data_IF_317777028052
#
_entry.id   IF_317777028052
#
_cell.length_a   1.000
_cell.length_b   1.000
_cell.length_c   1.000
_cell.angle_alpha   90.00
_cell.angle_beta   90.00
_cell.angle_gamma   90.00
#
_symmetry.space_group_name_H-M   'P 1'
#
loop_
_entity.id
_entity.type
_entity.pdbx_description
1 polymer ?
#
# COMPACT_ATOMS: atom_id res chain seq x y z
N UNK A 1 -12.39 6.20 -24.48
CA UNK A 1 -14.12 5.99 -24.51
C UNK A 1 -14.85 5.92 -25.67
N UNK A 2 -14.60 7.29 -26.03
CA UNK A 2 -15.53 7.53 -27.46
C UNK A 2 -14.90 6.77 -29.21
N UNK A 3 -14.01 6.18 -28.75
CA UNK A 3 -13.52 5.28 -29.78
C UNK A 3 -14.36 3.56 -29.76
N UNK A 4 -14.58 3.44 -28.26
CA UNK A 4 -14.75 2.36 -27.90
C UNK A 4 -16.64 1.98 -28.08
N UNK A 5 -17.02 3.43 -28.00
CA UNK A 5 -18.39 3.99 -28.13
C UNK A 5 -18.87 3.65 -29.44
N UNK A 6 -18.15 3.90 -30.15
CA UNK A 6 -18.16 4.13 -31.82
C UNK A 6 -18.32 2.92 -32.42
N UNK A 7 -17.00 1.91 -32.13
CA UNK A 7 -17.01 0.67 -32.19
C UNK A 7 -17.97 -0.51 -31.50
N UNK A 8 -18.59 -0.48 -30.35
CA UNK A 8 -19.56 -0.87 -29.66
C UNK A 8 -20.98 -0.78 -31.35
N UNK A 9 -21.21 0.86 -31.52
CA UNK A 9 -22.35 0.82 -32.26
C UNK A 9 -22.12 0.20 -33.94
N UNK A 10 -21.01 0.22 -34.38
CA UNK A 10 -20.50 -0.72 -35.70
C UNK A 10 -20.56 -1.83 -35.53
N UNK A 11 -20.09 -2.18 -34.33
CA UNK A 11 -19.73 -3.98 -34.52
C UNK A 11 -20.99 -5.06 -33.65
N UNK A 12 -21.54 -4.41 -32.83
CA UNK A 12 -22.80 -5.16 -32.14
C UNK A 12 -23.75 -4.56 -32.06
N UNK A 13 -24.22 -3.13 -32.77
CA UNK A 13 -25.55 -3.04 -32.96
C UNK A 13 -25.87 -2.49 -34.90
N UNK A 14 -24.86 -3.10 -35.49
CA UNK A 14 -24.90 -2.77 -37.10
C UNK A 14 -25.11 -1.93 -37.43
N UNK A 15 -24.43 -0.88 -36.97
CA UNK A 15 -24.35 -0.03 -37.67
C UNK A 15 -23.35 0.72 -38.31
N UNK A 16 -22.40 -0.05 -38.87
CA UNK A 16 -21.25 -0.23 -39.92
C UNK A 16 -21.69 0.49 -41.34
N UNK A 17 -22.79 0.32 -41.41
CA UNK A 17 -23.25 0.19 -42.97
C UNK A 17 -22.94 1.40 -43.81
N UNK A 18 -23.46 2.24 -42.47
CA UNK A 18 -23.15 3.83 -43.07
C UNK A 18 -21.78 4.68 -42.36
N UNK A 19 -20.74 4.04 -42.30
CA UNK A 19 -19.68 4.05 -41.65
C UNK A 19 -18.28 4.11 -42.56
N UNK A 20 -18.12 4.87 -43.38
CA UNK A 20 -17.03 5.01 -44.28
C UNK A 20 -15.53 4.40 -43.91
N UNK A 21 -15.19 5.11 -42.36
CA UNK A 21 -14.00 5.31 -41.93
C UNK A 21 -14.59 5.50 -40.25
N UNK A 22 -13.09 4.72 -39.50
CA UNK A 22 -12.94 5.07 -38.25
C UNK A 22 -11.87 5.67 -38.10
N UNK A 23 -11.65 6.44 -37.12
CA UNK A 23 -10.27 6.54 -36.60
C UNK A 23 -10.08 6.72 -35.07
N UNK A 24 -9.60 6.37 -34.35
CA UNK A 24 -9.84 6.48 -32.79
C UNK A 24 -8.17 6.79 -32.48
N UNK A 25 -8.63 8.15 -31.90
CA UNK A 25 -7.35 8.71 -31.50
C UNK A 25 -6.99 8.05 -29.64
N UNK A 26 -6.30 7.88 -29.38
CA UNK A 26 -5.68 7.34 -27.91
C UNK A 26 -7.15 6.13 -27.45
N UNK A 27 -7.27 5.35 -28.79
CA UNK A 27 -8.81 4.80 -28.39
C UNK A 27 -8.52 3.78 -26.94
N UNK A 28 -9.05 3.27 -26.08
CA UNK A 28 -8.86 2.05 -25.73
C UNK A 28 -9.77 0.36 -25.87
N UNK A 29 -9.34 0.61 -27.09
CA UNK A 29 -9.22 -1.37 -27.53
C UNK A 29 -9.64 -1.92 -26.97
N UNK A 30 -8.84 -2.35 -26.22
CA UNK A 30 -8.75 -3.85 -25.20
C UNK A 30 -8.64 -2.99 -24.01
N UNK A 31 -9.39 -1.73 -23.79
CA UNK A 31 -9.41 -1.28 -22.57
C UNK A 31 -8.45 -0.78 -21.63
N UNK A 32 -8.53 -0.37 -20.70
CA UNK A 32 -7.13 0.65 -19.90
C UNK A 32 -6.73 0.07 -18.44
N UNK A 33 -5.35 -0.13 -18.61
CA UNK A 33 -5.43 -0.92 -17.19
C UNK A 33 -5.67 0.09 -15.71
N UNK A 34 -5.33 1.11 -16.20
CA UNK A 34 -6.02 2.04 -15.71
C UNK A 34 -7.02 2.32 -14.90
N UNK A 35 -7.95 1.73 -15.45
CA UNK A 35 -9.21 1.67 -15.39
C UNK A 35 -9.40 0.41 -14.30
N UNK A 36 -8.46 -0.68 -14.18
CA UNK A 36 -8.76 -1.68 -13.41
C UNK A 36 -8.90 -1.52 -12.00
N UNK A 37 -9.63 -2.18 -11.15
CA UNK A 37 -9.80 -2.05 -9.58
C UNK A 37 -8.93 -2.90 -8.83
N UNK A 38 -8.12 -2.38 -7.69
CA UNK A 38 -7.39 -3.46 -6.62
C UNK A 38 -5.87 -4.23 -7.81
N UNK A 39 -5.99 -3.19 -8.61
CA UNK A 39 -4.48 -3.41 -9.25
C UNK A 39 -2.81 -3.25 -8.28
N UNK A 40 -2.19 -4.11 -8.42
CA UNK A 40 -0.74 -3.68 -8.55
C UNK A 40 -0.39 -2.20 -8.10
N UNK A 41 -0.64 -1.29 -9.35
CA UNK A 41 -0.44 0.18 -10.09
C UNK A 41 -1.36 0.70 -9.96
N UNK A 42 -2.45 0.73 -9.67
CA UNK A 42 -3.62 1.35 -9.74
C UNK A 42 -4.37 0.91 -8.01
N UNK A 43 -3.82 2.34 -7.11
CA UNK A 43 -4.83 1.70 -5.72
C UNK A 43 -5.88 2.08 -5.48
N UNK A 44 -6.40 1.12 -4.64
CA UNK A 44 -8.46 1.00 -4.52
C UNK A 44 -8.56 2.42 -4.28
N UNK A 45 -7.69 3.30 -3.43
CA UNK A 45 -8.56 5.07 -4.00
C UNK A 45 -8.51 5.62 -4.89
N UNK A 46 -7.25 5.02 -5.94
CA UNK A 46 -7.05 5.77 -7.10
C UNK A 46 -8.12 5.47 -8.18
N UNK A 47 -8.86 3.92 -7.71
CA UNK A 47 -9.85 3.65 -8.43
C UNK A 47 -11.25 4.26 -7.69
N UNK A 48 -11.01 4.36 -6.64
CA UNK A 48 -12.24 5.33 -6.46
C UNK A 48 -12.66 7.00 -7.33
N UNK A 49 -11.38 7.21 -7.73
CA UNK A 49 -11.26 8.90 -8.16
C UNK A 49 -11.13 8.77 -9.99
N UNK A 50 -10.72 7.49 -10.06
CA UNK A 50 -10.62 7.46 -12.05
C UNK A 50 -11.69 8.30 -12.55
N UNK A 51 -12.96 8.00 -12.09
CA UNK A 51 -14.07 8.67 -12.39
C UNK A 51 -14.34 10.19 -12.78
N UNK A 52 -13.07 10.76 -11.83
CA UNK A 52 -13.10 12.17 -12.15
C UNK A 52 -11.75 12.47 -12.85
N UNK A 53 -11.11 11.66 -13.51
CA UNK A 53 -9.88 11.82 -13.74
C UNK A 53 -10.33 11.49 -15.70
N UNK A 54 -11.07 10.28 -16.12
CA UNK A 54 -11.23 9.68 -17.02
C UNK A 54 -12.74 9.45 -17.75
N UNK A 55 -13.29 9.83 -17.12
CA UNK A 55 -15.11 10.08 -17.33
C UNK A 55 -15.87 9.46 -15.84
N UNK A 56 -17.39 9.30 -16.48
CA UNK A 56 -18.29 8.89 -14.95
C UNK A 56 -17.76 7.59 -14.78
N UNK A 57 -18.33 7.56 -12.96
CA UNK A 57 -18.41 5.76 -12.80
C UNK A 57 -18.92 4.81 -13.97
N UNK A 58 -19.62 4.63 -14.65
CA UNK A 58 -20.11 3.90 -15.44
C UNK A 58 -19.05 3.32 -16.80
N UNK A 59 -18.84 5.04 -17.20
CA UNK A 59 -17.66 5.39 -18.15
C UNK A 59 -16.42 4.00 -17.87
N UNK A 60 -15.85 4.48 -16.87
CA UNK A 60 -14.61 4.01 -16.22
C UNK A 60 -15.00 2.37 -16.05
N UNK A 61 -15.75 1.56 -15.50
CA UNK A 61 -16.17 0.67 -15.15
C UNK A 61 -16.29 -0.39 -16.77
N UNK A 62 -17.27 0.76 -17.76
CA UNK A 62 -16.78 -0.17 -19.33
C UNK A 62 -15.58 -0.20 -19.97
N UNK A 63 -14.78 1.06 -19.85
CA UNK A 63 -13.09 0.56 -19.99
C UNK A 63 -12.59 -0.26 -19.63
N UNK A 64 -12.70 -1.33 -18.20
CA UNK A 64 -11.67 -2.01 -18.19
C UNK A 64 -11.49 -3.25 -18.86
N UNK A 65 -10.03 -3.63 -18.28
CA UNK A 65 -9.52 -4.49 -19.17
C UNK A 65 -10.30 -5.91 -19.20
N UNK A 66 -11.20 -6.10 -18.18
CA UNK A 66 -11.88 -7.06 -18.14
C UNK A 66 -13.87 -6.70 -17.72
N UNK A 67 -13.68 -5.69 -18.54
CA UNK A 67 -15.51 -4.87 -18.51
C UNK A 67 -15.60 -6.17 -20.10
N UNK A 68 -17.01 -6.86 -19.95
CA UNK A 68 -17.69 -7.33 -21.17
C UNK A 68 -17.51 -6.58 -22.16
N UNK A 69 -18.27 -5.11 -21.83
CA UNK A 69 -17.65 -4.50 -23.34
C UNK A 69 -16.54 -4.25 -23.99
N UNK A 70 -15.76 -4.58 -23.53
CA UNK A 70 -14.12 -5.12 -24.23
C UNK A 70 -13.63 -5.95 -24.23
N UNK A 71 -14.16 -7.07 -23.62
CA UNK A 71 -14.12 -8.50 -23.89
C UNK A 71 -14.89 -8.68 -25.59
N UNK A 72 -16.02 -8.09 -24.93
CA UNK A 72 -16.81 -8.20 -26.46
C UNK A 72 -16.13 -7.70 -27.59
N UNK A 73 -15.67 -6.28 -27.65
CA UNK A 73 -14.76 -5.60 -28.60
C UNK A 73 -13.65 -6.28 -29.39
N UNK A 74 -13.25 -7.42 -28.13
CA UNK A 74 -11.90 -8.03 -28.51
C UNK A 74 -11.65 -9.45 -29.27
N UNK A 75 -13.09 -9.46 -29.55
CA UNK A 75 -13.73 -11.28 -30.40
C UNK A 75 -13.09 -10.80 -31.60
N UNK A 76 -12.85 -9.46 -32.18
CA UNK A 76 -12.50 -9.00 -33.68
C UNK A 76 -13.25 -9.12 -34.69
N UNK A 77 -14.95 -8.95 -34.83
CA UNK A 77 -15.92 -8.73 -35.52
C UNK A 77 -15.26 -7.27 -36.29
N UNK A 78 -14.49 -7.08 -36.98
CA UNK A 78 -14.02 -5.71 -37.13
C UNK A 78 -14.83 -6.07 -39.35
N UNK A 79 -15.90 -5.17 -38.98
CA UNK A 79 -16.39 -4.94 -40.56
C UNK A 79 -14.98 -4.69 -41.58
N UNK A 80 -14.89 -5.36 -42.44
CA UNK A 80 -14.30 -5.41 -43.66
C UNK A 80 -14.49 -3.92 -44.78
N UNK A 81 -15.46 -3.50 -44.73
CA UNK A 81 -16.26 -2.38 -45.27
C UNK A 81 -15.67 -1.25 -44.65
N UNK A 82 -15.19 -1.07 -43.40
CA UNK A 82 -15.49 0.16 -42.89
C UNK A 82 -13.16 0.11 -42.63
N UNK A 83 -12.98 1.89 -42.87
CA UNK A 83 -11.42 1.94 -42.86
C UNK A 83 -11.22 2.38 -41.34
N UNK A 84 -10.41 1.45 -40.43
CA UNK A 84 -9.71 1.42 -39.40
C UNK A 84 -8.55 1.78 -39.23
N UNK A 85 -8.43 3.50 -38.45
CA UNK A 85 -6.70 4.08 -37.99
C UNK A 85 -7.08 4.25 -37.03
N UNK A 86 -5.56 3.68 -36.02
CA UNK A 86 -5.40 4.14 -34.66
C UNK A 86 -4.22 5.37 -34.72
N UNK A 87 -4.29 6.38 -34.31
CA UNK A 87 -3.66 7.36 -33.51
C UNK A 87 -3.39 7.61 -32.12
N UNK A 88 -2.01 7.53 -31.86
CA UNK A 88 -1.82 7.20 -30.69
C UNK A 88 0.03 7.89 -30.02
N UNK A 89 -0.79 8.78 -29.00
CA UNK A 89 0.65 9.48 -28.14
C UNK A 89 1.51 8.41 -27.42
N UNK A 90 2.85 8.80 -27.56
CA UNK A 90 3.43 7.74 -26.77
C UNK A 90 4.98 8.64 -26.15
N UNK A 91 5.21 8.27 -25.51
CA UNK A 91 6.89 8.76 -24.65
C UNK A 91 8.24 7.87 -25.37
N UNK A 92 8.43 7.78 -26.27
CA UNK A 92 9.82 6.77 -26.52
C UNK A 92 11.07 7.07 -26.41
N UNK A 93 10.92 8.62 -26.13
CA UNK A 93 12.30 9.23 -25.04
C UNK A 93 12.15 9.95 -23.73
N UNK A 94 10.76 8.60 -23.00
CA UNK A 94 11.50 8.57 -21.63
C UNK A 94 11.31 9.72 -20.92
N UNK A 95 11.01 10.90 -21.23
CA UNK A 95 10.35 11.90 -20.36
C UNK A 95 9.87 11.35 -19.29
N UNK A 96 10.57 11.80 -18.15
CA UNK A 96 9.63 11.34 -16.51
C UNK A 96 8.55 12.26 -16.13
N UNK A 97 8.73 13.53 -16.95
CA UNK A 97 7.50 14.76 -17.27
C UNK A 97 6.10 14.45 -17.91
N UNK A 98 6.38 13.42 -18.48
CA UNK A 98 5.37 13.14 -20.18
C UNK A 98 4.05 12.58 -19.17
N UNK A 99 3.73 12.67 -18.23
CA UNK A 99 2.00 12.07 -17.94
C UNK A 99 2.20 12.55 -16.03
N UNK A 100 2.00 13.83 -15.94
CA UNK A 100 1.40 14.45 -14.86
C UNK A 100 -0.33 14.49 -14.93
N UNK A 101 -0.82 13.36 -13.96
CA UNK A 101 -2.34 13.06 -13.88
C UNK A 101 -2.45 14.35 -12.61
N UNK A 102 -3.37 15.32 -12.77
CA UNK A 102 -3.38 16.03 -11.93
C UNK A 102 -4.63 15.72 -11.34
N UNK A 103 -4.96 14.89 -10.23
CA UNK A 103 -5.73 14.66 -9.32
C UNK A 103 -6.25 15.94 -8.09
N UNK A 104 -7.62 16.28 -8.44
CA UNK A 104 -7.91 17.18 -6.89
C UNK A 104 -7.21 18.51 -7.16
N UNK A 105 -6.90 18.92 -8.37
CA UNK A 105 -6.51 20.31 -9.06
C UNK A 105 -5.30 20.81 -8.59
N UNK A 106 -4.65 19.65 -7.76
CA UNK A 106 -3.53 20.32 -7.32
C UNK A 106 -2.14 19.04 -6.98
N UNK A 107 -2.91 18.02 -6.84
CA UNK A 107 -1.53 16.68 -6.99
C UNK A 107 -1.83 16.21 -7.88
N UNK A 108 -0.26 15.71 -8.24
CA UNK A 108 0.30 14.84 -10.00
C UNK A 108 0.97 13.65 -9.79
N UNK A 109 -0.09 12.90 -9.83
CA UNK A 109 0.41 11.97 -10.37
C UNK A 109 1.57 11.66 -11.03
N UNK A 110 2.93 11.35 -11.20
CA UNK A 110 4.00 11.39 -12.36
C UNK A 110 3.78 9.63 -11.82
N UNK A 111 3.76 8.54 -13.41
CA UNK A 111 4.51 7.69 -13.39
C UNK A 111 5.72 7.31 -13.96
N UNK A 112 6.79 8.35 -13.66
CA UNK A 112 7.78 8.61 -14.15
C UNK A 112 7.43 8.66 -15.78
N UNK A 113 6.73 9.21 -16.47
CA UNK A 113 7.02 9.07 -17.39
C UNK A 113 5.91 7.90 -18.56
N UNK A 114 5.65 6.73 -17.49
CA UNK A 114 5.19 5.65 -18.36
C UNK A 114 3.82 5.67 -17.97
N UNK A 115 3.16 4.78 -18.78
CA UNK A 115 1.74 4.48 -18.90
C UNK A 115 1.68 3.12 -18.55
N UNK A 116 0.00 2.88 -17.39
CA UNK A 116 0.16 1.32 -17.09
C UNK A 116 -0.33 0.49 -18.04
N UNK A 117 0.07 -0.47 -18.61
CA UNK A 117 -0.32 -1.69 -19.49
C UNK A 117 -0.90 -3.00 -18.85
N UNK A 118 -1.73 -3.97 -19.88
CA UNK A 118 -1.86 -4.78 -19.34
C UNK A 118 -2.17 -5.87 -20.41
N UNK A 119 -1.32 -7.75 -20.57
CA UNK A 119 -1.80 -8.69 -21.38
C UNK A 119 -2.03 -9.81 -20.76
N UNK A 120 -2.82 -10.81 -21.05
CA UNK A 120 -2.79 -12.00 -20.70
C UNK A 120 -1.63 -13.21 -20.76
N UNK A 121 -1.03 -13.31 -20.32
CA UNK A 121 -0.03 -14.31 -20.18
C UNK A 121 -0.68 -15.57 -19.50
N UNK A 122 -0.74 -17.02 -20.25
CA UNK A 122 -0.85 -17.95 -19.78
C UNK A 122 -2.28 -18.31 -18.50
N UNK A 123 -3.41 -17.61 -19.60
CA UNK A 123 -4.71 -17.49 -18.76
C UNK A 123 -4.73 -16.29 -17.75
N UNK A 124 -3.60 -15.56 -17.57
CA UNK A 124 -3.71 -14.75 -16.05
C UNK A 124 -3.51 -13.22 -16.65
N UNK A 125 -3.83 -12.43 -16.27
CA UNK A 125 -3.73 -10.74 -16.68
C UNK A 125 -2.61 -10.67 -15.83
N UNK A 126 -2.02 -10.14 -16.29
CA UNK A 126 -0.51 -8.74 -15.70
C UNK A 126 -0.54 -7.74 -16.55
N UNK A 127 0.18 -7.10 -15.06
CA UNK A 127 0.30 -5.15 -15.56
C UNK A 127 1.80 -4.95 -15.41
N UNK A 128 1.88 -4.11 -16.17
CA UNK A 128 3.36 -3.47 -16.23
C UNK A 128 3.32 -1.91 -16.52
N UNK A 129 4.07 -1.43 -16.24
CA UNK A 129 4.15 -0.07 -16.77
C UNK A 129 5.54 0.51 -18.41
N UNK A 130 4.90 1.02 -19.28
CA UNK A 130 5.80 1.02 -20.50
C UNK A 130 5.57 2.52 -20.77
N UNK A 131 7.05 2.67 -21.70
CA UNK A 131 6.66 4.43 -22.18
C UNK A 131 6.48 4.41 -23.16
N UNK A 132 5.98 2.89 -23.92
CA UNK A 132 4.79 3.04 -25.34
C UNK A 132 3.29 3.24 -25.07
N UNK A 133 3.09 4.48 -24.38
CA UNK A 133 1.75 4.78 -23.85
C UNK A 133 1.60 6.46 -23.89
N UNK A 134 0.51 6.66 -23.69
CA UNK A 134 -0.07 8.44 -23.66
C UNK A 134 -0.41 8.77 -22.50
N UNK A 135 0.24 8.12 -21.43
CA UNK A 135 0.43 8.05 -19.93
C UNK A 135 -1.04 8.02 -19.04
N UNK A 136 -2.19 7.47 -20.63
CA UNK A 136 -3.70 7.01 -19.54
C UNK A 136 -3.52 5.62 -20.26
N UNK A 137 -3.67 5.43 -21.32
CA UNK A 137 -3.70 4.00 -22.14
C UNK A 137 -2.13 3.71 -22.91
N UNK A 138 -1.74 2.46 -23.24
CA UNK A 138 -0.85 1.48 -23.40
C UNK A 138 -1.18 1.94 -24.96
N UNK A 139 -0.19 1.48 -25.69
CA UNK A 139 0.05 1.36 -26.98
C UNK A 139 -0.60 -0.18 -27.48
N UNK A 140 0.37 -0.77 -27.01
CA UNK A 140 -0.99 -2.05 -26.81
C UNK A 140 -2.61 -2.31 -26.60
N UNK A 141 -2.86 -1.71 -25.71
CA UNK A 141 -4.11 -1.63 -25.47
C UNK A 141 -4.74 -0.56 -26.51
N UNK A 142 -4.39 0.46 -27.01
CA UNK A 142 -4.88 1.41 -28.31
C UNK A 142 -4.53 0.30 -29.59
N UNK A 143 -3.95 -0.53 -29.87
CA UNK A 143 -3.98 -1.52 -31.38
C UNK A 143 -5.08 -2.22 -31.81
N UNK A 144 -5.62 -2.22 -32.94
CA UNK A 144 -6.31 -3.01 -33.44
C UNK A 144 -5.53 -3.87 -34.60
N UNK A 145 -5.58 -5.43 -34.43
CA UNK A 145 -4.89 -6.31 -34.85
C UNK A 145 -4.91 -6.07 -36.49
N UNK A 146 -3.56 -5.98 -37.24
CA UNK A 146 -3.65 -6.05 -38.93
C UNK A 146 -4.10 -4.52 -39.40
N UNK A 147 -4.88 -3.53 -38.55
CA UNK A 147 -5.18 -2.07 -38.39
C UNK A 147 -4.25 -1.26 -38.65
N UNK A 148 -3.90 -0.13 -39.37
CA UNK A 148 -2.88 0.88 -39.66
C UNK A 148 -2.75 1.56 -38.36
N UNK A 149 -1.61 2.19 -38.09
CA UNK A 149 -1.47 2.87 -36.49
C UNK A 149 -0.33 4.22 -37.05
N UNK A 150 -1.00 5.03 -36.52
CA UNK A 150 0.50 6.15 -36.21
C UNK A 150 0.42 6.90 -35.00
N UNK A 151 1.79 6.68 -34.39
CA UNK A 151 2.52 7.00 -33.37
C UNK A 151 2.93 8.61 -33.24
N UNK A 152 2.72 9.18 -32.72
CA UNK A 152 3.49 10.46 -32.39
C UNK A 152 4.22 10.66 -30.47
N UNK A 153 5.64 10.90 -30.27
CA UNK A 153 6.23 11.09 -29.72
C UNK A 153 5.90 12.64 -28.92
N UNK A 154 6.17 12.21 -27.66
CA UNK A 154 5.86 13.24 -26.54
C UNK A 154 4.89 14.14 -26.38
N UNK A 155 3.76 13.10 -27.25
CA UNK A 155 1.97 13.32 -27.05
C UNK A 155 1.48 12.42 -25.95
N UNK A 156 0.69 13.47 -24.78
CA UNK A 156 -0.27 12.53 -23.85
C UNK A 156 -1.55 12.68 -23.78
N UNK A 157 -2.29 11.94 -23.39
CA UNK A 157 -3.72 11.48 -23.47
C UNK A 157 -4.35 13.01 -23.81
N UNK A 158 -4.30 13.80 -23.51
CA UNK A 158 -4.67 14.97 -23.36
C UNK A 158 -4.63 15.85 -24.50
N UNK A 159 -3.09 15.95 -24.71
CA UNK A 159 -2.18 16.69 -25.82
C UNK A 159 -2.84 16.12 -26.78
N UNK A 160 -2.64 14.91 -27.39
CA UNK A 160 -2.85 14.46 -29.11
C UNK A 160 -3.67 14.80 -29.57
N UNK A 161 -5.17 15.50 -28.99
CA UNK A 161 -6.27 15.76 -29.32
C UNK A 161 -6.44 17.10 -29.97
N UNK A 162 -5.20 17.86 -29.85
CA UNK A 162 -5.01 19.38 -29.48
C UNK A 162 -3.71 19.26 -30.62
N UNK A 163 -3.33 18.09 -30.70
CA UNK A 163 -2.21 18.62 -31.55
C UNK A 163 -2.13 18.86 -32.91
N UNK A 164 -1.59 20.12 -33.25
CA UNK A 164 -1.39 20.67 -34.85
C UNK A 164 -1.60 19.21 -36.01
N UNK A 165 -0.75 18.82 -35.87
CA UNK A 165 0.18 17.50 -36.71
C UNK A 165 -0.94 16.76 -36.57
N UNK A 166 -1.38 16.20 -35.13
CA UNK A 166 -2.63 15.27 -35.19
C UNK A 166 -3.74 15.67 -35.90
N UNK A 167 -3.83 16.98 -36.10
CA UNK A 167 -4.91 17.68 -36.58
C UNK A 167 -5.02 17.49 -38.40
N UNK A 168 -3.74 17.67 -38.68
CA UNK A 168 -3.65 18.14 -39.84
C UNK A 168 -3.93 16.66 -40.71
N UNK A 169 -3.01 15.49 -40.31
CA UNK A 169 -3.03 13.86 -40.28
C UNK A 169 -4.56 13.57 -40.68
N UNK A 170 -5.52 14.01 -39.55
CA UNK A 170 -6.86 13.48 -39.70
C UNK A 170 -7.71 14.32 -41.29
N UNK A 171 -7.27 15.46 -40.80
CA UNK A 171 -7.25 16.12 -41.93
C UNK A 171 -7.30 15.27 -43.26
N UNK A 172 -6.25 15.12 -43.30
CA UNK A 172 -5.45 13.95 -44.92
C UNK A 172 -6.48 12.54 -45.17
N UNK A 173 -6.93 11.96 -43.58
CA UNK A 173 -7.93 10.97 -43.48
C UNK A 173 -8.87 11.79 -43.90
N UNK A 174 -9.44 11.93 -43.80
CA UNK A 174 -10.84 12.57 -44.26
C UNK A 174 -10.95 13.16 -45.75
N UNK A 175 -10.26 13.63 -46.24
CA UNK A 175 -9.28 14.31 -47.62
C UNK A 175 -9.69 13.32 -48.60
N UNK A 176 -8.72 12.24 -48.18
CA UNK A 176 -8.02 11.03 -48.87
C UNK A 176 -7.97 9.29 -48.21
N UNK A 177 -8.97 8.79 -48.52
CA UNK A 177 -9.23 7.90 -47.40
C UNK A 177 -8.44 6.44 -48.37
N UNK A 178 -7.75 7.14 -49.41
CA UNK A 178 -6.33 6.07 -49.38
C UNK A 178 -5.14 6.44 -48.80
N UNK A 179 -4.71 7.42 -48.35
CA UNK A 179 -3.74 7.60 -47.66
C UNK A 179 -3.50 6.64 -46.65
N UNK A 180 -2.60 5.98 -46.67
CA UNK A 180 -1.79 4.94 -45.61
C UNK A 180 -1.53 5.38 -44.44
N UNK A 181 -1.80 4.73 -43.36
CA UNK A 181 -1.03 5.15 -41.81
C UNK A 181 0.81 4.91 -42.17
N UNK A 182 1.03 5.72 -40.86
CA UNK A 182 2.83 5.78 -40.91
C UNK A 182 3.36 4.47 -40.51
N UNK A 183 2.45 3.66 -39.61
CA UNK A 183 2.61 2.12 -39.37
C UNK A 183 3.94 2.11 -38.09
N UNK A 184 4.12 3.45 -38.07
CA UNK A 184 5.35 4.08 -37.00
C UNK A 184 5.25 3.51 -35.31
N UNK A 185 4.87 2.55 -34.97
CA UNK A 185 4.44 1.50 -33.90
C UNK A 185 5.80 0.92 -33.41
N UNK A 186 6.20 1.42 -32.42
CA UNK A 186 7.54 0.57 -31.77
C UNK A 186 7.26 -0.75 -31.51
N UNK A 187 8.08 -1.86 -31.97
CA UNK A 187 8.13 -2.89 -31.64
C UNK A 187 8.76 -3.45 -30.28
N UNK A 188 9.04 -2.93 -29.32
CA UNK A 188 9.88 -2.99 -28.05
C UNK A 188 9.78 -2.03 -27.05
N UNK A 189 9.34 -1.67 -26.25
CA UNK A 189 10.04 -0.77 -25.39
C UNK A 189 11.16 -1.60 -24.84
N UNK A 190 12.11 -0.57 -24.50
CA UNK A 190 13.38 -0.80 -24.24
C UNK A 190 13.78 -1.35 -22.57
N UNK A 191 12.64 -0.79 -21.99
CA UNK A 191 12.60 -0.14 -20.52
C UNK A 191 10.84 -0.19 -19.98
N UNK A 192 10.46 -1.55 -19.98
CA UNK A 192 9.86 -1.82 -19.29
C UNK A 192 9.72 -2.32 -17.82
N UNK A 193 9.05 -1.39 -16.57
CA UNK A 193 9.08 -1.80 -15.52
C UNK A 193 7.92 -3.09 -15.34
N UNK A 194 8.31 -3.90 -14.86
CA UNK A 194 7.48 -4.98 -14.42
C UNK A 194 7.26 -5.02 -12.77
N UNK A 195 6.47 -4.35 -12.80
CA UNK A 195 5.88 -3.35 -11.31
C UNK A 195 5.13 -4.30 -10.47
N UNK A 196 5.65 -5.00 -9.52
CA UNK A 196 5.61 -5.84 -8.48
C UNK A 196 4.71 -5.13 -7.59
N UNK A 197 3.64 -5.09 -7.01
CA UNK A 197 2.41 -4.18 -5.62
C UNK A 197 3.17 -5.56 -4.65
N UNK A 198 4.42 -5.58 -3.68
CA UNK A 198 4.30 -6.08 -2.65
C UNK A 198 3.10 -5.64 -1.68
N UNK A 199 2.96 -4.59 -1.22
CA UNK A 199 1.85 -4.41 -0.22
C UNK A 199 1.11 -2.93 -0.37
N UNK A 200 -0.58 -3.13 0.00
CA UNK A 200 -1.36 -2.00 0.33
C UNK A 200 -0.66 -1.65 1.78
N UNK A 201 -0.37 -0.92 2.62
CA UNK A 201 -0.56 -0.01 3.91
C UNK A 201 -1.82 0.06 3.80
N UNK A 202 -3.07 -0.79 4.55
CA UNK A 202 -4.11 -0.19 4.72
C UNK A 202 -3.99 1.44 4.95
N UNK A 203 -4.75 1.95 4.03
CA UNK A 203 -5.76 2.98 4.16
C UNK A 203 -6.40 3.24 5.28
N UNK A 204 -6.05 4.12 6.14
CA UNK A 204 -6.53 4.22 7.93
C UNK A 204 -6.28 5.85 7.64
N UNK A 205 -6.58 5.90 9.34
CA UNK A 205 -6.84 7.27 9.83
C UNK A 205 -5.59 7.23 11.28
N UNK A 206 -4.37 7.91 10.57
CA UNK A 206 -3.23 7.82 12.22
C UNK A 206 -3.88 9.11 12.56
N UNK A 207 -4.44 8.88 14.13
CA UNK A 207 -4.50 9.91 15.12
C UNK A 207 -2.91 10.47 15.53
N UNK A 208 -3.21 11.59 16.21
CA UNK A 208 -2.92 12.39 17.33
C UNK A 208 -1.61 11.25 18.11
N UNK A 209 -0.40 11.57 18.24
CA UNK A 209 0.48 10.46 18.73
C UNK A 209 0.58 8.92 18.46
N UNK A 210 -0.29 8.30 16.94
CA UNK A 210 -0.05 7.34 16.54
C UNK A 210 1.39 6.79 16.01
N UNK A 211 1.77 6.04 16.13
CA UNK A 211 2.90 5.99 15.33
C UNK A 211 3.17 4.40 14.50
N UNK A 212 2.73 4.18 13.44
CA UNK A 212 2.48 3.17 12.50
C UNK A 212 4.55 2.90 11.87
N UNK A 213 4.35 1.02 12.44
CA UNK A 213 5.60 0.35 11.99
C UNK A 213 5.26 -0.43 11.06
N UNK A 214 6.01 -0.83 9.98
CA UNK A 214 5.83 -1.77 8.61
C UNK A 214 6.79 -2.64 8.21
N UNK A 215 7.19 -3.45 8.67
CA UNK A 215 8.46 -4.28 7.87
C UNK A 215 7.92 -5.14 7.01
N UNK A 216 8.72 -5.09 5.89
CA UNK A 216 9.09 -5.49 4.40
C UNK A 216 10.20 -6.43 3.87
N UNK A 217 10.23 -7.99 4.07
CA UNK A 217 11.13 -8.53 3.61
C UNK A 217 11.35 -8.18 2.44
N UNK A 218 12.66 -7.97 1.62
CA UNK A 218 13.61 -7.46 0.38
C UNK A 218 14.42 -9.27 -0.14
N UNK A 219 14.05 -10.16 -1.10
CA UNK A 219 14.57 -11.26 -1.57
C UNK A 219 15.59 -10.64 -2.28
N UNK A 220 16.72 -11.72 -2.76
CA UNK A 220 17.27 -11.51 -3.86
C UNK A 220 16.75 -11.12 -5.26
N UNK A 221 17.55 -10.24 -5.95
CA UNK A 221 17.55 -10.20 -6.99
C UNK A 221 16.40 -9.08 -7.59
N UNK A 222 16.33 -7.88 -6.07
CA UNK A 222 15.39 -7.09 -6.34
C UNK A 222 15.93 -6.01 -6.88
N UNK A 223 15.85 -5.10 -7.91
CA UNK A 223 16.13 -4.17 -8.58
C UNK A 223 16.22 -3.10 -8.08
N UNK A 224 14.59 -2.44 -7.81
CA UNK A 224 14.32 -1.41 -7.03
C UNK A 224 13.06 -1.74 -6.14
N UNK A 225 13.13 -0.51 -5.54
CA UNK A 225 12.06 -0.62 -4.19
C UNK A 225 11.48 0.70 -3.81
N UNK A 226 10.22 1.08 -3.88
CA UNK A 226 9.56 2.24 -4.09
C UNK A 226 8.61 2.54 -2.88
N UNK A 227 8.41 3.06 -1.84
CA UNK A 227 7.75 4.02 -1.05
C UNK A 227 6.88 4.96 -1.31
N UNK A 228 5.65 4.92 -1.29
CA UNK A 228 4.73 6.38 -1.41
C UNK A 228 4.06 6.21 -0.17
N UNK A 229 3.97 7.27 0.60
CA UNK A 229 3.17 7.99 1.52
C UNK A 229 2.08 9.02 1.02
N UNK A 230 0.85 8.85 1.26
CA UNK A 230 0.03 9.99 0.42
C UNK A 230 -0.80 10.03 1.86
N UNK A 231 -1.16 11.95 2.06
CA UNK A 231 -1.97 12.66 3.04
C UNK A 231 -2.91 13.51 2.45
N UNK A 232 -4.14 13.99 2.70
CA UNK A 232 -4.51 15.24 2.48
C UNK A 232 -4.76 16.49 3.57
N UNK A 233 -4.21 16.61 4.45
CA UNK A 233 -4.16 17.66 5.62
C UNK A 233 -3.13 18.41 6.65
N UNK A 234 -2.87 17.22 6.83
CA UNK A 234 -1.49 17.05 8.32
C UNK A 234 -0.47 16.67 7.75
N UNK A 235 0.56 17.16 8.83
CA UNK A 235 2.07 16.67 8.65
C UNK A 235 2.23 15.60 8.94
N UNK A 236 2.90 14.48 7.84
CA UNK A 236 3.05 12.97 8.59
C UNK A 236 4.58 12.85 8.39
N UNK A 237 5.21 12.03 9.03
CA UNK A 237 6.89 11.70 8.99
C UNK A 237 7.17 10.39 8.24
N UNK A 238 7.93 10.12 7.73
CA UNK A 238 8.28 8.89 6.78
C UNK A 238 9.67 8.51 7.61
N UNK A 239 9.97 7.07 8.03
CA UNK A 239 11.91 6.85 8.30
C UNK A 239 11.73 5.33 7.61
N UNK A 240 12.77 5.16 6.84
CA UNK A 240 12.65 4.19 6.41
C UNK A 240 14.19 3.41 6.99
N UNK A 241 14.28 2.36 7.34
CA UNK A 241 15.30 2.04 7.78
C UNK A 241 16.15 0.51 6.87
N UNK A 242 17.07 0.30 6.46
CA UNK A 242 17.86 -0.84 5.99
C UNK A 242 17.51 -2.15 6.77
N UNK A 243 17.75 -4.00 6.08
CA UNK A 243 18.26 -4.57 6.72
C UNK A 243 19.58 -4.98 7.64
N UNK A 244 20.54 -3.77 7.44
CA UNK A 244 21.59 -3.35 7.99
C UNK A 244 21.44 -2.50 8.81
N UNK A 245 20.45 -2.05 9.23
CA UNK A 245 20.06 -1.22 10.00
C UNK A 245 20.12 0.97 9.63
N UNK A 246 20.41 0.72 8.47
CA UNK A 246 20.92 2.15 7.85
C UNK A 246 19.21 2.87 7.82
N UNK A 247 19.31 3.91 8.48
CA UNK A 247 18.04 5.04 8.25
C UNK A 247 18.44 5.66 6.55
N UNK A 248 17.46 5.80 5.77
CA UNK A 248 17.42 6.14 4.58
C UNK A 248 17.47 7.99 4.47
N UNK A 249 18.13 8.63 3.48
CA UNK A 249 18.00 9.90 3.85
C UNK A 249 18.40 10.06 2.51
N UNK A 250 17.60 11.92 1.68
CA UNK A 250 17.76 12.19 0.42
C UNK A 250 18.94 12.35 -0.11
N UNK A 251 18.72 12.05 -1.21
CA UNK A 251 20.10 11.47 -1.68
C UNK A 251 21.58 11.10 -1.79
N UNK A 252 21.21 9.83 -0.78
CA UNK A 252 22.03 8.38 -0.02
C UNK A 252 22.05 7.70 -1.08
N UNK A 253 22.77 6.86 -1.33
CA UNK A 253 22.71 5.70 -2.18
C UNK A 253 22.21 4.45 -0.24
N UNK A 254 21.41 4.29 -0.60
CA UNK A 254 20.52 3.69 -2.60
C UNK A 254 19.56 4.21 -2.77
N UNK A 255 19.34 5.41 -2.50
CA UNK A 255 17.92 6.57 -3.10
C UNK A 255 17.99 7.04 -4.10
N UNK A 256 17.63 6.43 -5.27
CA UNK A 256 18.03 7.43 -6.69
C UNK A 256 16.47 8.26 -7.20
N UNK A 257 15.87 7.57 -5.84
CA UNK A 257 14.31 9.55 -6.01
C UNK A 257 13.81 9.53 -4.75
N UNK A 258 13.45 11.05 -4.82
CA UNK A 258 13.26 11.25 -3.44
C UNK A 258 11.97 12.74 -3.87
N UNK A 259 11.50 12.70 -2.87
CA UNK A 259 10.71 14.04 -2.80
C UNK A 259 9.33 13.82 -1.70
N UNK A 260 8.96 14.85 -0.67
CA UNK A 260 8.32 15.32 -0.12
C UNK A 260 7.90 16.62 -0.57
N UNK A 261 6.55 16.52 -0.43
CA UNK A 261 5.15 17.79 -0.05
C UNK A 261 4.79 17.93 0.38
N UNK A 262 3.40 18.81 0.60
CA UNK A 262 2.54 18.87 1.81
C UNK A 262 1.28 17.44 2.07
N UNK A 263 1.41 16.57 1.19
CA UNK A 263 0.52 15.67 1.09
C UNK A 263 1.07 14.50 0.58
N UNK A 264 2.12 14.14 0.53
CA UNK A 264 2.99 13.36 -0.01
C UNK A 264 4.77 13.24 0.40
N UNK A 265 5.28 11.47 0.93
CA UNK A 265 6.35 11.43 0.76
C UNK A 265 6.99 10.14 -0.19
N UNK A 266 7.84 10.09 -0.93
CA UNK A 266 8.11 9.58 -2.08
C UNK A 266 9.74 8.85 -1.99
N UNK A 267 9.94 7.68 -1.79
CA UNK A 267 11.49 7.14 -1.65
C UNK A 267 11.22 6.09 -3.51
N UNK A 268 12.15 6.39 -3.91
CA UNK A 268 12.73 5.06 -5.33
C UNK A 268 14.22 4.93 -4.11
N UNK A 269 14.65 3.45 -4.47
CA UNK A 269 15.56 2.95 -3.93
C UNK A 269 16.40 2.12 -4.70
N UNK A 270 17.22 1.79 -5.19
CA UNK A 270 17.74 0.92 -6.20
C UNK A 270 18.76 -0.01 -5.93
N UNK A 271 18.97 -1.30 -6.22
CA UNK A 271 19.30 -2.29 -5.64
C UNK A 271 19.23 -2.51 -4.15
N UNK A 272 18.07 -2.52 -3.88
CA UNK A 272 18.07 -2.92 -2.15
C UNK A 272 18.58 -3.93 -1.17
N UNK A 273 19.05 -3.73 -0.42
CA UNK A 273 19.50 -4.44 0.34
C UNK A 273 18.62 -6.18 0.96
N UNK A 274 18.79 -7.56 0.45
CA UNK A 274 18.07 -7.93 0.86
C UNK A 274 17.85 -8.33 2.44
N UNK A 275 16.89 -8.59 3.14
CA UNK A 275 16.48 -8.68 4.35
C UNK A 275 14.94 -7.63 4.58
N UNK A 276 14.98 -7.24 5.96
CA UNK A 276 13.61 -7.03 6.25
C UNK A 276 13.79 -5.50 6.74
N UNK A 277 13.33 -4.83 5.44
CA UNK A 277 12.89 -3.00 5.77
C UNK A 277 12.27 -2.66 6.83
N UNK A 278 12.66 -1.32 7.22
CA UNK A 278 11.54 -1.13 8.36
C UNK A 278 11.20 -0.11 7.87
N UNK A 279 9.85 0.47 7.85
CA UNK A 279 8.88 1.90 7.77
C UNK A 279 8.20 2.27 8.83
N UNK A 280 8.98 3.20 9.24
CA UNK A 280 7.93 4.02 10.62
C UNK A 280 7.13 5.26 9.94
N UNK A 281 5.83 5.44 10.20
CA UNK A 281 5.41 6.58 9.89
C UNK A 281 4.68 7.22 11.32
N UNK A 282 5.10 8.78 11.31
CA UNK A 282 4.70 9.32 12.73
C UNK A 282 3.85 10.63 12.34
N UNK A 283 2.81 10.47 13.16
CA UNK A 283 1.78 11.77 13.33
C UNK A 283 2.71 12.72 13.62
N UNK A 284 2.94 13.73 13.04
CA UNK A 284 3.86 15.14 13.14
C UNK A 284 3.07 16.55 13.83
N UNK A 285 2.22 16.32 13.07
CA UNK A 285 0.69 17.51 13.23
C UNK A 285 -0.65 17.60 12.73
N UNK A 286 -0.80 16.44 13.48
CA UNK A 286 -2.74 15.67 13.13
C UNK A 286 -3.84 16.42 14.42
N UNK A 287 -4.96 16.27 13.42
CA UNK A 287 -5.66 17.00 14.40
C UNK A 287 -6.59 15.25 14.84
N UNK A 288 -7.54 16.20 15.65
CA UNK A 288 -7.97 15.03 17.00
C UNK A 288 -8.75 14.42 16.44
N UNK A 289 -9.55 14.39 15.64
CA UNK A 289 -10.49 13.93 13.81
C UNK A 289 -9.87 12.40 13.33
N UNK A 290 -7.97 12.89 13.44
CA UNK A 290 -7.19 11.85 12.68
C UNK A 290 -6.78 12.35 11.49
N UNK A 291 -6.00 11.75 10.64
CA UNK A 291 -5.21 12.25 9.44
C UNK A 291 -5.33 10.84 8.33
N UNK A 292 -6.50 10.53 7.12
CA UNK A 292 -6.47 9.65 6.36
C UNK A 292 -4.64 9.49 5.41
N UNK A 293 -4.51 8.45 5.78
CA UNK A 293 -3.49 8.17 4.89
C UNK A 293 -3.12 6.55 3.82
N UNK A 294 -2.45 6.95 3.34
CA UNK A 294 -2.49 5.88 2.44
C UNK A 294 -0.45 5.42 2.27
N UNK A 295 -0.35 4.42 2.22
CA UNK A 295 1.38 3.89 2.10
C UNK A 295 1.31 2.89 1.20
N UNK A 296 1.81 2.63 0.01
CA UNK A 296 2.53 1.66 -0.81
C UNK A 296 4.00 1.48 -0.86
N UNK A 297 4.26 0.19 -1.21
CA UNK A 297 5.24 -0.14 -0.79
C UNK A 297 5.35 -1.31 -2.18
N UNK A 298 6.29 -1.17 -2.92
CA UNK A 298 6.35 -2.15 -4.22
C UNK A 298 8.18 -2.22 -4.67
N UNK A 299 8.23 -3.22 -4.92
CA UNK A 299 9.30 -3.86 -5.78
C UNK A 299 9.60 -4.32 -7.16
N UNK A 300 10.61 -4.07 -7.40
CA UNK A 300 10.58 -4.19 -9.43
C UNK A 300 11.54 -5.15 -9.27
N UNK A 301 11.75 -5.88 -10.45
CA UNK A 301 13.06 -6.74 -10.99
C UNK A 301 12.99 -6.93 -12.49
N UNK A 302 14.20 -6.83 -13.12
CA UNK A 302 14.47 -6.45 -14.77
C UNK A 302 14.35 -7.85 -15.52
N UNK A 303 14.59 -9.33 -14.88
CA UNK A 303 14.49 -10.64 -15.72
C UNK A 303 13.57 -11.46 -15.49
N UNK A 304 13.15 -11.92 -16.57
CA UNK A 304 12.57 -12.91 -16.94
C UNK A 304 11.74 -14.05 -15.99
N UNK A 305 10.19 -14.21 -16.43
CA UNK A 305 9.35 -14.96 -15.74
C UNK A 305 10.03 -16.48 -15.38
N UNK A 306 10.26 -16.58 -13.97
CA UNK A 306 10.05 -17.88 -13.67
C UNK A 306 8.91 -18.98 -13.79
N UNK A 307 8.65 -19.64 -14.69
CA UNK A 307 7.32 -20.75 -15.03
C UNK A 307 7.10 -21.33 -13.80
N UNK A 308 7.95 -21.37 -12.66
CA UNK A 308 7.14 -22.26 -11.41
C UNK A 308 7.70 -21.28 -10.14
N UNK A 309 6.91 -21.32 -9.15
CA UNK A 309 6.99 -20.45 -8.02
C UNK A 309 7.51 -20.90 -6.97
N UNK A 310 8.83 -20.72 -6.72
CA UNK A 310 9.56 -21.21 -5.75
C UNK A 310 9.96 -19.84 -4.98
N UNK A 311 9.31 -18.58 -4.56
CA UNK A 311 9.64 -17.76 -3.44
C UNK A 311 8.15 -17.63 -2.35
N UNK A 312 8.97 -17.62 -1.36
CA UNK A 312 8.08 -17.63 -0.12
C UNK A 312 7.23 -16.69 -0.47
N UNK A 313 6.07 -16.39 0.53
CA UNK A 313 5.45 -15.44 0.82
C UNK A 313 6.25 -14.18 2.03
N UNK A 314 5.36 -13.47 1.98
CA UNK A 314 6.24 -11.97 3.00
C UNK A 314 4.58 -11.50 3.87
N UNK A 315 4.81 -12.26 5.31
CA UNK A 315 3.82 -11.55 6.29
C UNK A 315 4.48 -10.20 7.37
N UNK A 316 3.62 -9.29 7.36
CA UNK A 316 4.10 -8.25 8.14
C UNK A 316 2.81 -8.35 9.12
N UNK A 317 3.27 -7.60 10.22
CA UNK A 317 2.43 -7.66 11.47
C UNK A 317 2.14 -5.97 11.69
N UNK A 318 0.51 -5.68 12.04
CA UNK A 318 0.51 -4.57 12.84
C UNK A 318 -0.35 -4.79 13.99
N UNK A 319 0.11 -3.70 14.99
CA UNK A 319 -0.62 -3.49 16.56
C UNK A 319 -0.67 -2.49 16.78
N UNK A 320 -1.82 -2.34 17.21
CA UNK A 320 -2.84 -1.03 17.31
C UNK A 320 -3.19 -0.90 18.93
N UNK A 321 -3.03 0.45 19.03
CA UNK A 321 -3.78 0.15 20.73
C UNK A 321 -2.76 1.71 21.36
N UNK A 322 -3.14 2.19 22.31
CA UNK A 322 -2.67 3.28 22.90
C UNK A 322 -1.22 2.78 23.44
N UNK A 323 0.05 3.85 23.02
CA UNK A 323 1.37 3.74 23.65
C UNK A 323 1.62 4.44 24.67
N UNK A 324 2.06 4.32 25.48
CA UNK A 324 2.63 5.40 26.44
C UNK A 324 3.76 4.82 27.10
N UNK A 325 5.17 5.46 26.70
CA UNK A 325 6.26 5.41 27.37
C UNK A 325 6.71 3.78 26.78
N UNK A 326 6.87 3.34 25.31
CA UNK A 326 6.81 2.35 24.82
C UNK A 326 6.58 0.42 25.34
N UNK A 327 5.46 1.15 26.09
CA UNK A 327 3.88 0.06 26.97
C UNK A 327 2.64 0.73 26.36
N UNK A 328 1.88 -0.57 25.67
CA UNK A 328 0.51 -0.46 25.40
C UNK A 328 -0.33 -0.11 26.96
N UNK A 329 -0.75 0.92 26.46
CA UNK A 329 -1.76 1.37 28.07
C UNK A 329 -3.43 0.44 28.02
N UNK A 330 -3.56 -0.15 27.30
CA UNK A 330 -4.86 -1.27 26.76
C UNK A 330 -4.91 -2.29 25.92
N UNK A 331 -5.68 -2.81 25.77
CA UNK A 331 -5.71 -4.21 24.48
C UNK A 331 -5.14 -3.53 23.40
N UNK A 332 -4.05 -4.54 22.86
CA UNK A 332 -4.06 -4.27 21.55
C UNK A 332 -4.17 -5.10 20.39
N UNK A 333 -4.51 -4.67 19.13
CA UNK A 333 -5.28 -5.07 17.99
C UNK A 333 -4.13 -6.06 17.05
N UNK A 334 -4.10 -6.53 17.27
CA UNK A 334 -2.97 -7.19 15.77
C UNK A 334 -3.77 -7.69 15.01
N UNK A 335 -2.63 -7.81 13.98
CA UNK A 335 -3.86 -7.84 12.54
C UNK A 335 -2.25 -8.32 11.78
N UNK A 336 -2.29 -9.74 10.99
CA UNK A 336 -1.66 -10.11 10.15
C UNK A 336 -1.70 -9.71 8.48
N UNK A 337 -0.75 -9.50 7.98
CA UNK A 337 -0.72 -8.52 6.41
C UNK A 337 0.03 -9.87 5.71
N UNK A 338 0.06 -10.82 4.93
CA UNK A 338 0.71 -11.74 3.95
C UNK A 338 0.17 -11.50 2.85
N UNK A 339 1.79 -11.69 2.11
CA UNK A 339 1.22 -10.48 0.50
C UNK A 339 2.38 -12.15 -0.41
N UNK A 340 2.03 -12.43 -1.47
CA UNK A 340 2.84 -13.31 -2.30
C UNK A 340 3.87 -12.54 -3.63
N UNK A 341 4.23 -13.29 -4.07
CA UNK A 341 5.46 -12.78 -5.12
C UNK A 341 4.53 -12.15 -6.27
N UNK A 342 4.51 -11.41 -6.55
CA UNK A 342 3.57 -10.80 -8.30
C UNK A 342 4.23 -12.18 -9.41
N UNK A 343 3.25 -13.08 -9.87
CA UNK A 343 3.52 -14.53 -10.53
C UNK A 343 3.67 -15.67 -9.78
N UNK A 344 3.58 -15.42 -8.50
CA UNK A 344 3.63 -16.20 -7.20
C UNK A 344 1.78 -17.22 -7.26
N UNK A 345 1.65 -18.12 -6.40
CA UNK A 345 0.67 -18.93 -6.72
C UNK A 345 -0.34 -18.41 -5.39
N UNK A 346 -0.24 -17.23 -4.72
CA UNK A 346 -1.20 -16.71 -3.75
C UNK A 346 -0.71 -17.37 -3.13
N UNK A 347 -1.12 -16.85 -1.14
CA UNK A 347 -0.89 -16.93 -0.70
C UNK A 347 -2.36 -18.12 -0.22
N UNK A 348 -2.05 -18.98 0.82
CA UNK A 348 -2.81 -20.90 0.87
C UNK A 348 -2.88 -20.48 2.60
N UNK A 349 -2.09 -20.17 3.47
CA UNK A 349 -2.57 -19.83 5.03
C UNK A 349 -1.15 -19.35 5.58
N UNK A 350 -1.53 -18.32 6.16
CA UNK A 350 -0.70 -17.53 7.64
C UNK A 350 -1.11 -18.09 9.11
N UNK A 351 0.05 -18.12 9.78
CA UNK A 351 0.34 -18.76 10.84
C UNK A 351 0.98 -18.02 12.05
N UNK A 352 0.88 -18.43 13.31
CA UNK A 352 1.15 -17.55 14.39
C UNK A 352 0.65 -18.13 15.32
N UNK A 353 1.78 -18.06 16.56
CA UNK A 353 2.04 -18.66 17.60
C UNK A 353 2.30 -17.12 19.35
N UNK A 354 1.71 -17.14 20.02
CA UNK A 354 1.44 -16.04 21.12
C UNK A 354 2.39 -16.99 22.08
N UNK A 355 3.55 -16.81 22.65
CA UNK A 355 4.34 -16.87 23.17
C UNK A 355 4.66 -18.37 23.49
N UNK A 356 5.04 -18.41 21.99
CA UNK A 356 5.43 -20.35 21.84
C UNK A 356 4.06 -21.22 22.17
N UNK A 357 3.02 -20.96 21.78
CA UNK A 357 2.06 -21.50 22.25
C UNK A 357 1.61 -22.27 20.88
N UNK A 358 1.12 -23.47 20.65
CA UNK A 358 0.78 -24.20 19.63
C UNK A 358 0.02 -23.34 17.91
N UNK A 359 0.60 -23.00 16.63
CA UNK A 359 0.70 -22.78 15.67
C UNK A 359 -0.57 -23.05 15.61
N UNK A 360 -1.40 -21.44 15.27
CA UNK A 360 -3.05 -20.94 14.74
C UNK A 360 -3.03 -20.43 13.59
N UNK A 361 -4.16 -20.53 12.78
CA UNK A 361 -4.19 -20.37 11.48
C UNK A 361 -5.28 -19.21 11.42
N UNK A 362 -4.30 -17.43 10.63
CA UNK A 362 -4.86 -16.22 11.04
C UNK A 362 -6.05 -16.27 10.42
N UNK A 363 -7.15 -16.18 10.82
CA UNK A 363 -8.45 -15.63 9.94
C UNK A 363 -9.13 -14.57 9.95
N UNK A 364 -8.67 -13.64 11.13
CA UNK A 364 -9.06 -12.43 11.25
C UNK A 364 -8.41 -11.73 12.48
N UNK A 365 -8.01 -10.78 12.42
CA UNK A 365 -7.53 -9.63 13.45
C UNK A 365 -8.18 -10.11 14.61
N UNK A 366 -7.22 -10.50 15.89
CA UNK A 366 -7.24 -10.56 17.08
C UNK A 366 -6.98 -9.82 17.89
N UNK A 367 -7.67 -9.69 19.48
CA UNK A 367 -6.63 -8.63 20.31
C UNK A 367 -6.32 -9.39 21.43
N UNK A 368 -5.08 -9.09 22.01
CA UNK A 368 -4.08 -9.35 23.09
C UNK A 368 -4.69 -8.35 24.65
N UNK A 369 -5.15 -9.21 25.23
CA UNK A 369 -5.54 -8.26 26.90
C UNK A 369 -4.47 -8.53 27.95
N UNK A 370 -3.73 -9.57 27.90
CA UNK A 370 -2.78 -10.40 28.83
C UNK A 370 -1.79 -9.19 28.94
N UNK A 371 -1.47 -8.78 30.26
CA UNK A 371 -1.06 -7.87 30.71
C UNK A 371 0.28 -8.35 30.56
N UNK A 372 1.16 -7.96 30.29
CA UNK A 372 3.06 -8.10 30.50
C UNK A 372 3.89 -8.52 29.01
N UNK A 373 4.73 -8.70 29.02
CA UNK A 373 5.33 -8.89 27.49
C UNK A 373 5.03 -10.32 27.01
N UNK A 374 4.45 -9.65 25.53
CA UNK A 374 3.58 -10.49 24.62
C UNK A 374 4.77 -10.68 23.57
N UNK A 375 5.12 -12.08 23.13
CA UNK A 375 5.74 -12.52 21.42
C UNK A 375 4.97 -13.05 20.80
N UNK A 376 4.64 -12.16 19.57
CA UNK A 376 3.80 -13.38 18.13
C UNK A 376 4.94 -13.56 17.20
N UNK A 377 4.81 -14.65 17.26
CA UNK A 377 5.72 -15.29 16.00
C UNK A 377 4.54 -15.18 15.02
N UNK A 378 5.17 -15.50 13.83
CA UNK A 378 4.28 -15.60 12.30
C UNK A 378 4.98 -15.72 11.03
N UNK A 379 4.70 -16.75 10.01
CA UNK A 379 4.63 -17.15 8.56
C UNK A 379 3.76 -17.08 8.21
N UNK A 380 3.88 -17.43 6.74
CA UNK A 380 3.06 -17.49 5.98
C UNK A 380 3.61 -18.59 4.92
N UNK A 381 2.75 -20.00 4.22
CA UNK A 381 2.78 -20.41 3.15
C UNK A 381 1.94 -20.21 1.62
N UNK A 382 2.44 -20.13 0.31
CA UNK A 382 1.86 -19.95 -0.38
C UNK A 382 0.83 -21.44 -1.06
N UNK A 383 0.78 -21.40 -2.19
CA UNK A 383 -0.09 -22.73 -2.82
C UNK A 383 0.93 -23.14 -3.89
N UNK A 384 1.81 -23.18 -3.65
CA UNK A 384 3.07 -23.96 -4.30
C UNK A 384 3.94 -24.44 -3.51
N UNK A 385 3.79 -24.14 -2.11
CA UNK A 385 4.42 -24.99 -1.09
C UNK A 385 5.70 -24.40 -0.56
N UNK A 386 5.75 -23.39 -0.81
CA UNK A 386 6.94 -22.11 -0.33
C UNK A 386 6.65 -21.17 0.99
N UNK A 387 7.73 -21.79 1.97
CA UNK A 387 7.22 -21.64 3.01
C UNK A 387 8.20 -20.16 3.99
N UNK A 388 7.55 -18.94 4.63
CA UNK A 388 8.14 -18.09 4.77
C UNK A 388 8.98 -18.53 6.13
N UNK A 389 10.12 -17.87 6.12
CA UNK A 389 10.95 -17.80 6.96
C UNK A 389 10.15 -17.33 8.72
N UNK A 390 10.23 -17.83 9.38
CA UNK A 390 9.25 -17.25 10.91
C UNK A 390 10.01 -15.73 11.36
N UNK A 391 9.12 -14.98 11.23
CA UNK A 391 8.83 -13.70 12.07
C UNK A 391 8.81 -13.37 13.62
N UNK A 392 8.94 -12.71 14.08
CA UNK A 392 8.60 -12.11 15.38
C UNK A 392 8.43 -10.84 15.67
N UNK A 393 7.55 -10.49 16.37
CA UNK A 393 7.39 -9.02 17.02
C UNK A 393 6.91 -9.34 18.36
N UNK A 394 7.91 -8.48 19.28
CA UNK A 394 7.77 -8.22 20.93
C UNK A 394 6.76 -6.99 21.35
N UNK A 395 5.76 -6.91 22.21
CA UNK A 395 5.56 -5.74 22.67
C UNK A 395 4.89 -5.74 24.33
N UNK A 396 4.54 -4.54 25.11
CA UNK A 396 4.43 -5.03 26.49
C UNK A 396 2.80 -4.20 26.50
N UNK A 397 2.36 -4.90 26.86
CA UNK A 397 0.96 -4.19 27.61
C UNK A 397 1.18 -3.72 29.37
N UNK A 398 0.68 -2.91 29.60
CA UNK A 398 0.68 -2.08 31.12
C UNK A 398 -0.41 -2.67 32.04
N UNK A 399 0.07 -3.16 33.09
CA UNK A 399 -0.91 -2.90 34.28
C UNK A 399 -1.95 -1.93 34.12
N UNK A 400 -3.18 -1.90 33.98
CA UNK A 400 -3.88 -0.54 34.03
C UNK A 400 -4.51 -0.57 35.23
N UNK A 401 -3.81 0.67 36.42
CA UNK A 401 -3.81 0.80 37.81
C UNK A 401 -5.48 1.85 37.56
N UNK A 402 -6.08 2.00 38.73
CA UNK A 402 -7.09 2.69 38.95
C UNK A 402 -6.63 4.23 40.08
N UNK A 403 -6.85 5.36 39.86
CA UNK A 403 -6.56 6.27 40.85
C UNK A 403 -6.94 5.67 42.44
N UNK A 404 -6.36 5.57 43.88
CA UNK A 404 -6.79 5.15 44.89
C UNK A 404 -7.82 6.26 45.26
N UNK A 405 -9.17 5.95 46.36
CA UNK A 405 -9.47 6.91 46.60
C UNK A 405 -9.21 8.12 47.64
N UNK A 406 -9.04 9.68 46.94
CA UNK A 406 -8.82 10.61 47.31
C UNK A 406 -7.35 11.24 46.05
N UNK A 407 -6.79 10.22 45.40
CA UNK A 407 -5.78 10.28 44.67
C UNK A 407 -6.52 10.89 43.31
N UNK A 408 -5.63 11.73 42.24
CA UNK A 408 -6.25 12.29 41.07
C UNK A 408 -5.43 11.75 39.55
N UNK A 409 -4.43 10.79 40.13
CA UNK A 409 -3.79 9.75 39.54
C UNK A 409 -3.54 8.78 39.73
N UNK A 410 -3.33 7.33 38.69
CA UNK A 410 -3.39 6.25 39.02
C UNK A 410 -1.97 5.84 39.44
N UNK A 411 -1.85 4.20 40.52
CA UNK A 411 -0.49 4.41 40.79
C UNK A 411 0.47 3.94 39.65
N UNK A 412 1.88 4.17 39.86
CA UNK A 412 2.71 4.29 38.87
C UNK A 412 4.04 3.40 39.55
N UNK A 413 4.73 2.46 38.39
CA UNK A 413 5.84 1.78 38.16
C UNK A 413 6.56 2.78 38.09
N UNK A 414 7.93 3.00 38.92
CA UNK A 414 8.43 4.58 38.97
C UNK A 414 10.05 3.75 37.81
N UNK A 415 10.43 2.42 38.12
CA UNK A 415 11.43 1.76 37.80
C UNK A 415 11.37 0.57 36.64
N UNK A 416 10.12 0.54 36.04
CA UNK A 416 9.46 -0.70 35.24
C UNK A 416 9.55 -2.42 35.98
N UNK A 417 9.64 -2.31 36.84
CA UNK A 417 10.07 -3.59 37.80
C UNK A 417 8.79 -4.59 37.19
N UNK A 418 7.95 -3.73 37.70
CA UNK A 418 6.09 -4.38 38.02
C UNK A 418 5.39 -4.08 38.92
N UNK A 419 6.41 -3.85 39.66
CA UNK A 419 5.61 -3.10 41.16
C UNK A 419 4.99 -1.96 41.34
N UNK A 420 3.85 -1.06 41.85
CA UNK A 420 3.77 -0.23 41.97
C UNK A 420 3.58 0.87 43.23
N UNK A 421 5.02 1.04 42.78
CA UNK A 421 5.50 1.96 44.87
C UNK A 421 4.88 2.76 44.82
N UNK A 422 4.84 3.99 43.47
CA UNK A 422 4.13 5.80 43.90
C UNK A 422 2.78 5.34 44.09
N UNK A 423 2.21 4.98 45.00
CA UNK A 423 0.60 4.22 45.21
C UNK A 423 -0.01 5.42 45.01
N UNK A 424 0.38 6.76 45.10
CA UNK A 424 -0.36 7.81 45.24
C UNK A 424 -0.42 8.54 43.49
N UNK A 425 0.60 8.23 42.94
CA UNK A 425 0.75 8.73 41.79
C UNK A 425 0.90 10.32 41.24
N UNK A 426 2.13 10.83 41.93
CA UNK A 426 3.00 12.21 42.03
C UNK A 426 3.54 12.24 41.71
N UNK A 427 4.26 10.96 41.11
CA UNK A 427 5.55 10.79 40.41
C UNK A 427 6.79 10.16 41.58
N UNK A 428 6.87 10.33 42.67
CA UNK A 428 7.64 10.06 43.65
C UNK A 428 6.95 8.82 44.49
N UNK A 429 8.09 7.60 44.88
CA UNK A 429 7.98 6.64 45.66
C UNK A 429 8.19 7.58 47.25
N UNK A 430 7.57 7.78 47.70
CA UNK A 430 7.41 8.49 49.38
C UNK A 430 6.69 7.56 50.58
N UNK A 431 6.88 8.24 52.08
CA UNK A 431 6.48 7.87 53.20
C UNK A 431 4.71 8.14 52.87
N UNK A 432 4.65 8.58 51.96
CA UNK A 432 2.90 8.61 51.64
C UNK A 432 2.19 7.86 51.05
N UNK A 433 3.35 7.30 50.09
CA UNK A 433 3.00 5.92 49.50
C UNK A 433 2.39 4.54 50.43
N UNK A 434 3.05 4.55 51.27
CA UNK A 434 3.34 3.45 51.99
C UNK A 434 2.32 3.43 53.23
N UNK A 435 1.95 4.75 53.59
CA UNK A 435 0.82 5.01 53.91
C UNK A 435 -0.59 5.01 53.51
N UNK A 436 -0.67 5.61 52.45
CA UNK A 436 -1.74 5.34 51.83
C UNK A 436 -2.00 3.98 51.02
N UNK A 437 -1.25 3.04 51.15
CA UNK A 437 -1.17 1.82 50.88
C UNK A 437 -1.32 0.78 51.92
N UNK A 438 -1.38 1.20 52.92
CA UNK A 438 -1.58 0.22 54.78
C UNK A 438 -2.67 1.07 54.82
N UNK A 439 -3.43 2.03 54.23
CA UNK A 439 -4.76 2.83 54.28
C UNK A 439 -5.65 1.70 53.86
N UNK A 440 -5.28 1.39 52.36
CA UNK A 440 -5.99 0.34 51.37
C UNK A 440 -5.76 -1.14 51.12
N UNK A 441 -4.93 -1.72 51.60
CA UNK A 441 -4.04 -3.22 50.94
C UNK A 441 -5.69 -4.10 51.70
N UNK A 442 -6.43 -3.60 52.98
CA UNK A 442 -7.35 -4.96 53.21
C UNK A 442 -8.57 -4.41 52.07
N UNK A 443 -8.60 -2.82 51.94
CA UNK A 443 -10.13 -2.79 52.09
C UNK A 443 -10.51 -1.91 50.70
N UNK A 444 -9.45 -2.16 49.87
CA UNK A 444 -9.71 -1.31 48.29
C UNK A 444 -8.91 -2.17 47.03
N UNK A 445 -7.77 -1.80 47.64
CA UNK A 445 -6.53 -2.76 46.62
C UNK A 445 -6.79 -3.82 45.76
N UNK A 446 -7.24 -5.30 46.84
CA UNK A 446 -7.39 -5.65 46.51
C UNK A 446 -8.90 -6.09 45.28
N UNK A 447 -10.01 -5.85 45.72
CA UNK A 447 -10.91 -5.30 44.57
C UNK A 447 -10.93 -4.44 43.45
N UNK A 448 -9.80 -3.46 43.52
CA UNK A 448 -10.08 -2.59 42.53
C UNK A 448 -8.63 -2.61 41.29
N UNK A 449 -7.61 -3.98 41.92
CA UNK A 449 -6.01 -3.44 41.35
C UNK A 449 -6.02 -4.82 41.12
N UNK A 450 -4.97 -4.76 40.23
CA UNK A 450 -4.06 -6.01 39.76
C UNK A 450 -3.50 -6.43 41.42
N UNK A 451 -3.38 -7.63 41.46
CA UNK A 451 -2.70 -7.97 42.59
C UNK A 451 -1.24 -7.89 42.59
N UNK A 452 -0.55 -8.67 41.10
CA UNK A 452 0.72 -8.64 40.93
C UNK A 452 1.60 -7.57 40.92
N UNK A 453 0.57 -6.10 40.90
CA UNK A 453 1.40 -4.84 40.56
C UNK A 453 1.68 -4.66 42.31
N UNK A 454 1.06 -5.13 43.40
CA UNK A 454 0.99 -5.09 44.83
C UNK A 454 1.33 -5.94 45.69
N UNK A 455 1.72 -7.22 45.12
CA UNK A 455 2.59 -8.39 45.71
C UNK A 455 3.89 -8.30 45.91
N UNK A 456 4.45 -7.57 46.90
CA UNK A 456 5.80 -6.83 46.75
C UNK A 456 6.33 -8.18 47.83
N UNK A 457 6.00 -8.94 48.43
CA UNK A 457 6.53 -10.09 49.14
C UNK A 457 6.38 -11.24 47.91
N UNK A 458 5.82 -11.37 46.91
CA UNK A 458 5.26 -12.40 45.92
C UNK A 458 4.69 -13.86 46.48
N UNK A 459 3.83 -13.65 47.31
CA UNK A 459 3.32 -15.14 48.30
C UNK A 459 1.77 -14.93 47.20
N UNK A 460 1.52 -14.54 46.24
CA UNK A 460 0.26 -14.38 45.63
C UNK A 460 -0.78 -13.74 46.21
N UNK A 461 -0.94 -12.81 47.29
CA UNK A 461 -2.22 -12.04 47.80
C UNK A 461 -1.68 -10.54 48.24
N UNK A 462 -2.46 -9.94 48.47
CA UNK A 462 -2.42 -8.81 48.78
C UNK A 462 -2.25 -8.44 50.66
N UNK A 463 -1.68 -8.58 51.45
CA UNK A 463 -1.58 -8.14 52.33
C UNK A 463 -0.61 -7.47 53.48
N UNK A 464 -0.94 -7.64 54.90
CA UNK A 464 0.64 -6.81 55.84
C UNK A 464 1.84 -7.31 55.54
N UNK A 465 1.92 -8.05 54.60
CA UNK A 465 3.21 -8.58 54.22
C UNK A 465 3.63 -8.47 53.36
N UNK A 466 2.92 -7.86 52.48
CA UNK A 466 3.47 -6.66 51.00
C UNK A 466 3.37 -4.99 51.95
N UNK A 467 2.65 -4.44 53.07
CA UNK A 467 2.90 -3.37 53.42
C UNK A 467 4.55 -3.09 54.42
N UNK A 468 4.79 -4.38 54.75
CA UNK A 468 6.09 -4.57 55.33
C UNK A 468 7.15 -4.24 54.18
N UNK A 469 6.91 -5.29 53.11
CA UNK A 469 8.09 -5.55 51.87
C UNK A 469 8.01 -4.27 51.44
N UNK A 470 7.00 -2.98 50.92
CA UNK A 470 6.98 -1.88 50.36
C UNK A 470 7.59 -0.66 51.24
N UNK A 471 7.09 -0.97 52.37
CA UNK A 471 8.05 -0.04 53.79
C UNK A 471 10.18 -0.12 53.96
N UNK A 472 10.39 -1.53 53.10
CA UNK A 472 11.49 -2.23 53.48
C UNK A 472 12.34 -1.17 52.01
N UNK A 473 11.59 -2.02 50.73
CA UNK A 473 12.02 -1.17 49.55
C UNK A 473 12.48 0.71 49.99
N UNK A 474 11.65 1.22 50.57
CA UNK A 474 11.73 2.55 50.56
C UNK A 474 12.91 2.67 51.94
N UNK A 475 13.40 1.82 52.52
CA UNK A 475 14.61 2.17 53.18
C UNK A 475 16.05 2.07 53.18
N UNK A 476 15.66 1.71 52.02
CA UNK A 476 17.24 1.24 51.19
C UNK A 476 17.19 1.72 50.20
#
# INVERSE_FOLDING_TARGET
>A
MGAMVTRWYMEEMGGSDSVRQWIGINPVNHGAALADKGDPLVPDWLGLFVHNLIGTKPAVKAMKTSSTEVETLNDNNLDNGVLYRVIVGINENEDASFSRIKLFGSIELGFGGKTIAMKFVDGKRKYWRTYLGDGVVALEQSQLAGKGIDCYEGLTHNTTTNNATVISRIIEYLKDPSKACMNNAPSTDSEFDLKFKAQEGNGGVLKKGMCLALYIPVGANINELEYTLTYLGSQLGMTIVSPSGQTLQENIDPVIGFYENENSIYYLISSPEEGIWSIRINAIDVPDAGEPYSLIAAIYNESDFPTDDVIAPATSILLEGTLENNCYSSSVNVTLISIDNTGGSGINNTQYSINGTPWSTYASPFTILDVGETTIYYFSTDNAGNVETEQEAVFRIANITNPLPGCTNPPQDLDNDGFYEDVNGDGVFSFGDIRLFFEYYDVWIPANEPIACFDYDGNGFIGFGDVRALFWMWGT
#
